data_IF_714585923524
#
_entry.id   IF_714585923524
#
_cell.length_a   1.000
_cell.length_b   1.000
_cell.length_c   1.000
_cell.angle_alpha   90.00
_cell.angle_beta   90.00
_cell.angle_gamma   90.00
#
_symmetry.space_group_name_H-M   'P 1'
#
loop_
_entity.id
_entity.type
_entity.pdbx_description
1 polymer ?
#
# COMPACT_ATOMS: atom_id res chain seq x y z
N UNK A 1 -5.18 -14.10 6.07
CA UNK A 1 -5.95 -15.37 5.39
C UNK A 1 -6.20 -16.41 5.78
N UNK A 2 -6.92 -17.42 6.01
CA UNK A 2 -6.57 -18.82 6.23
C UNK A 2 -5.50 -19.75 5.34
N UNK A 3 -4.74 -20.20 5.72
CA UNK A 3 -3.60 -21.21 4.25
C UNK A 3 -3.84 -22.60 5.10
N UNK A 4 -4.19 -23.09 4.08
CA UNK A 4 -3.72 -24.99 4.22
C UNK A 4 -2.76 -25.15 4.11
N UNK A 5 -2.39 -25.70 5.69
CA UNK A 5 -1.22 -26.49 5.81
C UNK A 5 -0.73 -27.91 5.25
N UNK A 6 0.12 -28.29 5.24
CA UNK A 6 1.71 -27.51 4.99
C UNK A 6 2.00 -26.38 4.10
N UNK A 7 2.42 -25.33 4.38
CA UNK A 7 2.43 -24.59 3.45
C UNK A 7 3.81 -23.76 3.60
N UNK A 8 3.86 -23.22 1.54
CA UNK A 8 5.50 -22.56 1.94
C UNK A 8 5.39 -20.71 2.88
N UNK A 9 6.34 -20.30 3.01
CA UNK A 9 6.31 -19.07 3.40
C UNK A 9 6.59 -17.83 2.23
N UNK A 10 6.00 -16.43 2.33
CA UNK A 10 6.70 -15.82 1.54
C UNK A 10 5.69 -15.31 0.13
N UNK A 11 5.37 -14.35 -0.27
CA UNK A 11 4.32 -13.89 -1.28
C UNK A 11 5.03 -13.43 -2.37
N UNK A 12 5.89 -12.43 -2.68
CA UNK A 12 6.62 -11.52 -3.18
C UNK A 12 8.22 -12.22 -3.02
N UNK A 13 8.64 -11.81 -4.41
CA UNK A 13 10.18 -12.19 -5.02
C UNK A 13 10.48 -11.36 -5.90
N UNK A 14 11.94 -11.60 -5.72
CA UNK A 14 12.43 -10.94 -7.59
C UNK A 14 13.65 -12.27 -7.32
N UNK A 15 13.86 -12.68 -8.80
CA UNK A 15 15.29 -13.34 -8.77
C UNK A 15 15.72 -13.41 -10.43
N UNK A 16 16.20 -14.41 -10.99
CA UNK A 16 17.25 -14.56 -12.10
C UNK A 16 16.56 -15.97 -12.58
N UNK A 17 16.13 -16.09 -13.82
CA UNK A 17 15.54 -17.26 -14.09
C UNK A 17 17.07 -18.18 -14.63
N UNK A 18 16.54 -19.24 -14.25
CA UNK A 18 17.65 -20.38 -14.01
C UNK A 18 17.51 -21.40 -15.13
N UNK A 19 16.18 -21.93 -15.01
CA UNK A 19 15.71 -22.85 -16.26
C UNK A 19 14.14 -22.25 -16.38
N UNK A 20 13.99 -22.63 -18.26
CA UNK A 20 12.24 -22.35 -18.94
C UNK A 20 11.72 -23.45 -19.39
N UNK A 21 10.48 -23.82 -19.36
CA UNK A 21 9.82 -24.80 -19.80
C UNK A 21 9.87 -24.49 -21.01
N UNK A 22 9.16 -26.08 -22.00
CA UNK A 22 9.82 -25.50 -23.53
C UNK A 22 8.72 -24.92 -23.77
N UNK A 23 7.91 -24.92 -23.56
CA UNK A 23 6.37 -23.65 -24.27
C UNK A 23 6.41 -22.30 -24.04
N UNK A 24 7.23 -21.88 -23.03
CA UNK A 24 7.83 -20.23 -22.59
C UNK A 24 8.86 -19.21 -23.90
N UNK A 25 7.89 -18.61 -24.36
CA UNK A 25 8.02 -17.80 -25.44
C UNK A 25 8.66 -16.79 -25.16
N UNK A 26 8.44 -15.82 -24.11
CA UNK A 26 8.19 -14.48 -23.39
C UNK A 26 9.14 -14.20 -22.40
N UNK A 27 10.18 -15.12 -21.34
CA UNK A 27 11.22 -14.81 -20.80
C UNK A 27 11.90 -16.23 -21.45
N UNK A 28 13.36 -15.90 -20.91
CA UNK A 28 14.52 -16.43 -21.09
C UNK A 28 15.56 -16.86 -20.21
N UNK A 29 16.52 -17.57 -19.99
CA UNK A 29 17.36 -17.72 -19.30
C UNK A 29 18.17 -16.68 -18.81
N UNK A 30 18.69 -16.17 -17.64
CA UNK A 30 18.85 -14.39 -17.38
C UNK A 30 18.15 -13.38 -16.90
N UNK A 31 16.85 -13.81 -17.82
CA UNK A 31 16.34 -12.34 -17.59
C UNK A 31 15.43 -12.12 -15.50
N UNK A 32 16.26 -11.12 -15.39
CA UNK A 32 15.80 -10.63 -14.40
C UNK A 32 14.33 -10.44 -13.99
N UNK A 33 13.65 -11.07 -13.21
CA UNK A 33 12.27 -10.91 -12.61
C UNK A 33 11.78 -10.66 -11.54
N UNK A 34 10.32 -10.25 -11.19
CA UNK A 34 9.75 -10.13 -9.87
C UNK A 34 8.32 -10.62 -9.73
N UNK A 35 7.20 -11.28 -8.92
CA UNK A 35 6.35 -11.39 -9.08
C UNK A 35 5.84 -11.06 -7.66
N UNK A 36 4.65 -11.40 -7.54
CA UNK A 36 3.75 -11.34 -6.18
C UNK A 36 2.27 -12.07 -6.81
N UNK A 37 1.87 -12.87 -5.19
CA UNK A 37 0.17 -13.68 -5.15
C UNK A 37 1.04 -15.22 -4.86
N UNK A 38 0.17 -15.60 -5.20
CA UNK A 38 0.07 -17.31 -5.17
C UNK A 38 0.92 -17.85 -6.12
N UNK A 39 1.30 -18.89 -6.22
CA UNK A 39 1.66 -19.85 -5.00
C UNK A 39 2.59 -19.35 -3.92
N UNK A 40 2.19 -19.36 -3.04
CA UNK A 40 3.35 -18.81 -1.61
C UNK A 40 4.52 -19.86 -1.66
N UNK A 41 5.70 -19.43 -1.24
CA UNK A 41 7.19 -20.13 -0.90
C UNK A 41 8.10 -19.30 -1.54
N UNK A 42 8.16 -17.89 -1.34
CA UNK A 42 9.19 -16.82 -1.62
C UNK A 42 10.50 -16.66 -0.66
N UNK A 43 10.39 -17.66 0.47
CA UNK A 43 11.46 -17.97 1.08
C UNK A 43 12.33 -19.19 0.52
N UNK A 44 12.92 -18.86 -0.40
CA UNK A 44 13.70 -20.25 -0.98
C UNK A 44 14.72 -19.40 -1.70
N UNK A 45 15.84 -20.51 -2.02
CA UNK A 45 17.09 -19.99 -2.82
C UNK A 45 16.50 -19.77 -4.27
N UNK A 46 15.78 -20.86 -4.97
CA UNK A 46 14.97 -21.49 -5.89
C UNK A 46 13.26 -21.72 -5.76
N UNK A 47 12.72 -21.60 -7.12
CA UNK A 47 11.78 -22.23 -6.94
C UNK A 47 11.18 -22.49 -8.39
N UNK A 48 10.01 -23.16 -8.67
CA UNK A 48 9.12 -22.65 -9.86
C UNK A 48 8.06 -21.97 -9.86
N UNK A 49 7.75 -21.17 -10.54
CA UNK A 49 6.89 -20.37 -10.94
C UNK A 49 6.17 -20.26 -11.61
N UNK A 50 4.40 -19.93 -11.77
CA UNK A 50 3.90 -19.55 -13.02
C UNK A 50 4.07 -18.14 -13.92
N UNK A 51 4.41 -18.37 -14.82
CA UNK A 51 4.90 -17.19 -16.04
C UNK A 51 4.20 -16.40 -16.30
N UNK A 52 2.61 -16.22 -15.59
CA UNK A 52 1.84 -15.53 -16.14
C UNK A 52 1.69 -14.82 -14.79
N UNK A 53 2.37 -14.21 -13.99
CA UNK A 53 2.70 -13.13 -12.77
C UNK A 53 4.07 -13.01 -12.81
N UNK A 54 5.05 -13.44 -13.97
CA UNK A 54 6.43 -13.11 -13.49
C UNK A 54 6.35 -11.46 -14.35
N UNK A 55 6.74 -10.57 -13.66
CA UNK A 55 6.87 -9.26 -14.65
C UNK A 55 8.92 -9.36 -15.11
N UNK A 56 8.86 -8.28 -15.93
CA UNK A 56 10.47 -8.80 -16.55
C UNK A 56 10.95 -7.13 -15.45
N UNK A 57 12.19 -7.18 -14.68
CA UNK A 57 12.22 -6.03 -13.82
C UNK A 57 12.84 -5.12 -14.70
N UNK A 58 13.24 -4.03 -14.84
CA UNK A 58 13.80 -3.09 -15.61
C UNK A 58 15.05 -2.81 -15.49
N UNK A 59 15.73 -2.39 -16.91
CA UNK A 59 17.31 -2.63 -16.38
C UNK A 59 17.32 -1.18 -15.38
N UNK A 60 18.46 -1.01 -14.33
CA UNK A 60 18.70 0.14 -13.57
C UNK A 60 17.87 -0.04 -12.16
N UNK A 61 17.14 -1.00 -12.03
CA UNK A 61 16.51 -1.16 -10.87
C UNK A 61 17.06 -3.08 -10.40
N UNK A 62 17.62 -2.73 -8.94
CA UNK A 62 17.86 -3.56 -7.88
C UNK A 62 16.65 -4.53 -7.66
N UNK A 63 17.27 -5.92 -8.08
CA UNK A 63 16.45 -7.17 -7.63
C UNK A 63 16.08 -7.16 -5.81
N UNK A 64 16.85 -6.54 -4.78
CA UNK A 64 16.30 -6.18 -3.49
C UNK A 64 15.18 -5.47 -3.97
N UNK A 65 15.19 -4.11 -4.32
CA UNK A 65 13.91 -2.97 -4.87
C UNK A 65 13.04 -4.07 -5.52
N UNK A 66 13.06 -4.96 -6.21
CA UNK A 66 11.98 -5.09 -7.04
C UNK A 66 11.01 -6.53 -6.30
N UNK A 67 12.13 -6.96 -5.32
CA UNK A 67 11.69 -8.31 -4.23
C UNK A 67 10.48 -7.48 -3.14
N UNK A 68 10.73 -6.20 -2.82
CA UNK A 68 10.03 -5.56 -1.97
C UNK A 68 8.95 -4.83 -2.49
N UNK A 69 8.70 -4.14 -4.13
CA UNK A 69 8.10 -3.12 -4.08
C UNK A 69 6.85 -3.91 -5.40
N UNK A 70 6.26 -5.18 -5.16
CA UNK A 70 5.24 -5.42 -5.83
C UNK A 70 4.21 -5.64 -5.19
N UNK A 71 3.57 -5.81 -4.12
CA UNK A 71 2.53 -6.22 -3.40
C UNK A 71 2.52 -4.68 -3.07
N UNK A 72 3.56 -3.68 -2.42
CA UNK A 72 3.21 -2.35 -1.60
C UNK A 72 2.82 -1.32 -2.77
N UNK A 73 3.54 -2.03 -4.04
CA UNK A 73 3.94 -0.35 -5.36
C UNK A 73 2.45 -1.04 -6.15
N UNK A 74 1.74 -2.11 -6.24
CA UNK A 74 0.64 -2.57 -6.96
C UNK A 74 -0.54 -1.99 -6.11
N UNK A 75 -0.59 -2.07 -4.53
CA UNK A 75 -1.43 -1.89 -3.75
C UNK A 75 -1.32 -0.32 -3.77
N UNK A 76 -0.55 1.05 -3.91
CA UNK A 76 -0.39 1.75 -4.29
C UNK A 76 -1.25 2.39 -5.61
N UNK A 77 -1.18 1.56 -6.25
CA UNK A 77 -1.79 1.75 -8.09
C UNK A 77 -2.67 1.41 -8.05
N UNK A 78 -3.52 0.85 -7.30
CA UNK A 78 -4.67 0.68 -7.42
C UNK A 78 -6.07 1.42 -6.95
N UNK A 79 -5.27 1.85 -5.52
CA UNK A 79 -5.65 2.59 -4.60
C UNK A 79 -5.97 4.13 -5.07
N UNK A 80 -4.89 4.34 -5.80
CA UNK A 80 -4.97 5.62 -6.65
C UNK A 80 -4.93 6.38 -7.58
N UNK A 81 -5.53 5.03 -8.51
CA UNK A 81 -5.91 4.89 -9.98
C UNK A 81 -6.86 3.63 -10.39
N UNK A 82 -7.04 3.04 -9.80
CA UNK A 82 -8.80 2.52 -9.47
C UNK A 82 -9.93 2.67 -8.86
N UNK A 83 -9.64 2.37 -7.44
CA UNK A 83 -10.33 2.74 -6.52
C UNK A 83 -10.93 3.95 -6.20
N UNK A 84 -9.80 4.96 -6.24
CA UNK A 84 -10.65 6.19 -6.05
C UNK A 84 -9.37 6.78 -6.50
N UNK A 85 -9.84 6.85 -8.24
CA UNK A 85 -8.76 8.02 -8.83
C UNK A 85 -8.79 9.43 -8.60
N UNK A 86 -7.12 10.10 -8.01
CA UNK A 86 -7.62 11.46 -7.21
C UNK A 86 -7.19 12.15 -7.97
N UNK A 87 -6.89 13.40 -8.24
CA UNK A 87 -6.94 14.60 -8.63
C UNK A 87 -6.11 15.21 -8.10
N UNK A 88 -5.44 16.73 -8.74
CA UNK A 88 -4.15 17.35 -8.61
C UNK A 88 -5.07 18.17 -7.80
N UNK A 89 -4.88 18.60 -6.62
CA UNK A 89 -5.23 19.79 -5.94
C UNK A 89 -6.37 19.24 -4.67
N UNK A 90 -6.64 17.95 -4.45
CA UNK A 90 -7.28 16.84 -3.77
C UNK A 90 -6.71 16.84 -2.26
N UNK A 91 -7.33 16.83 -1.22
CA UNK A 91 -6.87 16.63 0.14
C UNK A 91 -7.40 15.08 0.72
N UNK A 92 -6.64 14.46 0.83
CA UNK A 92 -6.62 13.39 1.05
C UNK A 92 -5.97 12.68 2.05
N UNK A 93 -6.94 11.17 3.25
CA UNK A 93 -6.45 10.76 4.32
C UNK A 93 -6.15 9.51 4.37
N UNK A 94 -4.63 9.04 4.48
CA UNK A 94 -3.65 7.77 4.70
C UNK A 94 -3.48 7.08 6.05
N UNK A 95 -4.40 6.16 6.73
CA UNK A 95 -3.77 5.64 7.63
C UNK A 95 -2.65 4.72 7.54
N UNK A 96 -1.65 4.97 8.38
CA UNK A 96 -0.36 4.26 9.05
C UNK A 96 0.62 4.40 7.91
N UNK A 97 1.05 5.52 7.50
CA UNK A 97 1.83 6.62 6.73
C UNK A 97 3.02 6.36 6.57
N UNK A 98 4.00 5.79 7.61
CA UNK A 98 4.83 5.32 7.84
C UNK A 98 5.24 3.27 7.37
N UNK A 99 4.06 2.72 7.49
CA UNK A 99 4.22 1.79 6.81
C UNK A 99 4.46 1.36 5.31
N UNK A 100 4.78 0.33 5.19
CA UNK A 100 5.52 0.01 3.54
C UNK A 100 4.24 0.43 2.24
N UNK A 101 3.47 -0.15 2.36
CA UNK A 101 2.52 0.66 1.69
C UNK A 101 2.21 2.10 1.66
N UNK A 102 2.05 2.67 2.80
CA UNK A 102 2.36 4.66 3.01
C UNK A 102 3.45 5.17 2.67
N UNK A 103 4.99 5.24 2.91
CA UNK A 103 5.69 5.29 1.82
C UNK A 103 5.69 5.43 1.13
N UNK A 104 5.24 4.56 -0.02
CA UNK A 104 5.10 5.17 -1.64
C UNK A 104 4.22 5.70 -1.45
N UNK A 105 2.77 5.19 -0.72
CA UNK A 105 2.04 6.11 -1.39
C UNK A 105 2.12 7.90 -1.08
N UNK A 106 2.35 8.20 -0.34
CA UNK A 106 2.44 9.56 -0.07
C UNK A 106 3.67 10.26 -0.80
N UNK A 107 4.54 9.60 -1.47
CA UNK A 107 5.49 10.08 -2.62
C UNK A 107 4.30 9.99 -4.31
N UNK A 108 3.82 8.97 -4.39
CA UNK A 108 3.00 8.83 -5.61
C UNK A 108 1.58 9.99 -5.24
N UNK A 109 1.07 9.93 -4.39
CA UNK A 109 0.01 11.19 -4.22
C UNK A 109 0.17 11.93 -4.26
N UNK A 110 1.81 12.51 -3.62
CA UNK A 110 1.96 14.15 -3.86
C UNK A 110 2.72 14.32 -4.74
N UNK A 111 2.97 13.36 -6.01
CA UNK A 111 4.15 13.28 -7.38
C UNK A 111 2.32 13.56 -8.57
N UNK A 112 0.99 13.32 -7.97
CA UNK A 112 0.19 13.28 -8.59
C UNK A 112 -0.80 14.92 -8.03
N UNK A 113 -0.07 15.59 -7.11
CA UNK A 113 -0.91 17.02 -7.12
C UNK A 113 -1.75 16.83 -5.54
N UNK A 114 -1.66 15.90 -5.07
CA UNK A 114 -2.54 15.56 -3.95
C UNK A 114 -1.79 16.56 -2.54
N UNK A 115 -2.26 17.20 -1.63
CA UNK A 115 -2.30 17.81 0.01
C UNK A 115 -2.17 16.19 0.53
N UNK A 116 -1.38 15.12 0.93
CA UNK A 116 -1.68 14.11 1.80
C UNK A 116 -1.27 14.49 3.10
N UNK A 117 -2.27 13.63 3.77
CA UNK A 117 -2.50 13.81 5.52
C UNK A 117 -2.26 12.28 5.63
N UNK A 118 -1.52 12.16 6.32
CA UNK A 118 -1.07 10.77 7.33
C UNK A 118 -1.17 10.60 8.72
N UNK A 119 -1.64 9.24 9.29
CA UNK A 119 -2.11 9.09 10.25
C UNK A 119 -0.92 7.82 10.60
N UNK A 120 0.01 8.15 12.22
CA UNK A 120 1.12 7.26 12.18
C UNK A 120 0.51 7.07 13.79
N UNK A 121 1.10 5.97 14.35
CA UNK A 121 0.70 5.26 15.85
C UNK A 121 2.37 5.90 16.85
N UNK A 122 2.86 6.82 16.46
CA UNK A 122 4.09 6.52 17.40
C UNK A 122 4.81 8.06 16.87
N UNK A 123 5.58 8.59 17.84
CA UNK A 123 6.16 10.16 17.14
C UNK A 123 7.34 9.62 16.47
N UNK A 124 7.83 8.72 16.81
CA UNK A 124 9.05 8.47 15.77
C UNK A 124 8.96 7.97 14.11
N UNK A 125 7.48 7.67 13.72
CA UNK A 125 7.21 7.44 12.53
C UNK A 125 6.95 8.78 11.58
N UNK A 126 7.15 9.77 12.69
CA UNK A 126 6.52 10.92 12.01
C UNK A 126 7.35 11.50 11.10
N UNK A 127 8.46 11.65 11.07
CA UNK A 127 9.68 11.67 10.25
C UNK A 127 9.72 10.90 8.99
N UNK A 128 9.65 9.81 9.29
CA UNK A 128 9.87 8.76 8.34
C UNK A 128 8.61 8.95 7.21
N UNK A 129 7.12 9.69 7.27
CA UNK A 129 6.37 9.66 6.68
C UNK A 129 6.21 11.07 6.04
N UNK A 130 6.55 11.91 6.56
CA UNK A 130 6.81 13.51 6.19
C UNK A 130 7.93 13.11 4.97
N UNK A 131 8.99 12.47 5.39
CA UNK A 131 9.76 12.41 4.65
C UNK A 131 9.78 11.72 3.07
N UNK A 132 8.45 11.15 3.23
CA UNK A 132 7.99 10.33 2.25
C UNK A 132 6.50 11.03 1.38
N UNK A 133 6.50 12.48 1.83
CA UNK A 133 5.62 13.05 0.95
C UNK A 133 4.26 13.43 1.67
N UNK A 134 4.12 13.41 2.69
CA UNK A 134 3.09 13.54 3.54
C UNK A 134 3.30 15.25 4.47
N UNK A 135 1.92 15.87 3.78
CA UNK A 135 2.26 17.54 4.25
C UNK A 135 2.16 17.45 5.47
N UNK A 136 0.67 16.85 6.33
CA UNK A 136 0.27 16.71 7.40
C UNK A 136 0.52 15.33 8.41
N UNK A 137 1.09 14.97 9.04
CA UNK A 137 1.45 14.19 10.01
C UNK A 137 0.52 13.82 10.92
N UNK A 138 -0.56 13.12 11.86
CA UNK A 138 -1.23 12.67 13.00
C UNK A 138 -0.81 11.85 13.63
N UNK A 139 -0.56 11.76 15.05
CA UNK A 139 -0.21 10.46 15.76
C UNK A 139 -1.33 10.48 16.72
N UNK A 140 -2.07 9.54 16.04
CA UNK A 140 -3.56 9.37 16.26
C UNK A 140 -3.91 8.62 18.07
N UNK A 141 -2.39 8.16 18.08
CA UNK A 141 -2.43 8.05 20.26
C UNK A 141 -2.31 8.67 20.89
N UNK A 142 -2.25 10.22 20.39
CA UNK A 142 -1.65 11.71 21.35
C UNK A 142 -3.44 12.80 20.99
N UNK A 143 -3.48 12.56 19.52
CA UNK A 143 -4.26 13.40 18.74
C UNK A 143 -5.43 13.08 18.33
N UNK A 144 -6.90 13.19 18.83
CA UNK A 144 -8.29 13.14 17.85
C UNK A 144 -7.63 13.20 16.17
N UNK A 145 -7.45 12.88 15.80
CA UNK A 145 -7.41 12.83 14.14
C UNK A 145 -8.00 13.06 13.45
N UNK A 146 -9.87 12.89 13.57
CA UNK A 146 -10.69 13.20 12.92
C UNK A 146 -10.93 14.76 13.09
N UNK A 147 -10.66 15.41 14.15
CA UNK A 147 -10.91 16.66 14.59
C UNK A 147 -9.40 17.34 14.19
N UNK A 148 -8.34 16.42 13.68
CA UNK A 148 -7.20 17.23 13.11
C UNK A 148 -7.48 17.42 11.60
N UNK A 149 -8.13 16.40 10.85
CA UNK A 149 -8.81 16.24 9.60
C UNK A 149 -9.64 17.71 9.15
N UNK A 150 -10.44 17.61 10.02
CA UNK A 150 -11.83 18.77 10.49
C UNK A 150 -10.68 20.02 10.29
N UNK A 151 -9.88 20.13 10.88
CA UNK A 151 -9.50 21.07 11.48
C UNK A 151 -8.30 22.00 9.93
N UNK A 152 -7.61 21.14 9.47
CA UNK A 152 -6.93 21.29 8.00
C UNK A 152 -7.42 21.20 7.11
N UNK A 153 -8.82 20.94 6.99
CA UNK A 153 -9.73 20.89 5.61
C UNK A 153 -10.99 21.77 5.97
N UNK A 154 -10.77 23.05 6.93
CA UNK A 154 -12.10 24.16 7.01
C UNK A 154 -13.30 23.69 7.20
N UNK A 155 -13.42 22.43 7.98
CA UNK A 155 -14.60 21.63 8.35
C UNK A 155 -15.08 20.97 6.77
N UNK A 156 -14.41 21.28 5.96
CA UNK A 156 -15.04 20.28 4.58
C UNK A 156 -15.01 18.79 4.29
N UNK A 157 -13.82 18.18 5.47
CA UNK A 157 -13.12 16.92 5.44
C UNK A 157 -13.13 16.43 4.11
N UNK A 158 -12.26 15.35 3.72
CA UNK A 158 -11.14 15.01 2.68
C UNK A 158 -12.37 13.98 2.05
N UNK A 159 -12.13 14.20 0.44
CA UNK A 159 -13.19 13.15 -0.47
C UNK A 159 -12.71 11.52 -0.72
N UNK A 160 -11.10 10.84 0.08
CA UNK A 160 -11.24 9.76 0.25
C UNK A 160 -10.48 9.78 1.73
N UNK A 161 -10.70 8.67 2.16
CA UNK A 161 -9.67 8.12 3.50
C UNK A 161 -9.44 6.73 3.12
N UNK A 162 -8.15 6.03 2.64
CA UNK A 162 -7.36 5.33 2.79
C UNK A 162 -6.71 4.66 4.08
N UNK A 163 -8.13 3.38 4.72
CA UNK A 163 -7.38 2.60 5.82
C UNK A 163 -7.12 1.27 5.44
N UNK A 164 -6.03 0.97 6.15
CA UNK A 164 -5.49 -0.60 6.15
C UNK A 164 -5.45 -0.84 7.65
N UNK A 165 -5.53 -0.17 8.35
CA UNK A 165 -5.75 -0.13 10.13
C UNK A 165 -7.29 -1.02 10.43
N UNK A 166 -8.21 -0.39 10.20
CA UNK A 166 -9.41 -0.53 10.22
C UNK A 166 -10.31 -0.32 12.00
N UNK A 167 -10.45 -1.59 12.78
CA UNK A 167 -11.16 -1.56 13.46
C UNK A 167 -11.21 -0.48 14.38
N UNK A 168 -9.74 -0.46 14.69
CA UNK A 168 -9.48 1.12 16.02
C UNK A 168 -10.15 2.25 14.67
N UNK A 169 -9.72 2.49 13.43
CA UNK A 169 -9.36 3.91 12.87
C UNK A 169 -10.68 4.25 12.06
N UNK A 170 -12.15 3.26 11.58
CA UNK A 170 -12.76 3.02 11.15
C UNK A 170 -14.24 4.30 11.53
N UNK A 171 -14.60 4.28 12.96
CA UNK A 171 -15.33 5.48 13.56
C UNK A 171 -14.88 6.83 13.18
N UNK A 172 -13.26 7.39 13.37
CA UNK A 172 -12.72 8.36 12.75
C UNK A 172 -12.43 8.87 11.54
N UNK A 173 -12.36 7.78 10.73
CA UNK A 173 -12.04 7.78 9.21
C UNK A 173 -13.60 8.14 8.70
N UNK A 174 -14.77 7.44 9.10
CA UNK A 174 -15.86 8.16 8.73
C UNK A 174 -16.19 9.72 8.76
N UNK A 175 -15.92 9.72 10.33
CA UNK A 175 -15.85 11.51 10.50
C UNK A 175 -15.00 12.29 9.72
N UNK A 176 -14.14 12.53 8.89
CA UNK A 176 -13.35 12.71 7.89
C UNK A 176 -13.59 13.20 6.62
N UNK A 177 -14.43 11.94 6.54
CA UNK A 177 -14.76 12.40 5.29
C UNK A 177 -15.92 13.49 4.96
N UNK A 178 -15.64 14.24 3.60
CA UNK A 178 -16.02 15.22 3.00
C UNK A 178 -18.05 14.64 2.67
N UNK A 179 -18.82 15.41 2.30
CA UNK A 179 -20.25 15.02 1.71
C UNK A 179 -20.17 14.09 0.27
N UNK A 180 -20.45 12.89 0.29
CA UNK A 180 -19.79 11.84 -1.01
C UNK A 180 -18.74 11.26 -0.85
N UNK A 181 -17.80 11.79 0.25
CA UNK A 181 -16.75 10.84 0.06
C UNK A 181 -16.36 9.58 0.48
N UNK A 182 -15.82 9.19 -0.05
CA UNK A 182 -15.59 7.58 -0.05
C UNK A 182 -14.25 7.17 0.89
N UNK A 183 -15.08 6.09 1.66
CA UNK A 183 -14.05 5.20 2.70
C UNK A 183 -13.47 4.20 1.73
N UNK A 184 -11.66 4.11 2.05
CA UNK A 184 -11.41 2.71 0.95
C UNK A 184 -10.99 1.82 2.22
N UNK A 185 -11.43 0.82 2.64
CA UNK A 185 -10.77 -0.14 3.49
C UNK A 185 -10.30 -1.13 2.70
N UNK A 186 -8.80 -0.86 2.54
CA UNK A 186 -8.19 -2.06 2.38
C UNK A 186 -7.49 -3.27 3.01
N UNK A 187 -7.50 -2.98 4.13
CA UNK A 187 -6.52 -3.99 5.82
C UNK A 187 -7.28 -3.58 6.69
N UNK A 188 -6.76 -4.12 7.43
CA UNK A 188 -7.61 -4.64 9.16
C UNK A 188 -6.62 -5.56 10.12
N UNK A 189 -5.43 -4.40 9.99
CA UNK A 189 -4.15 -4.59 10.60
C UNK A 189 -4.60 -4.37 12.25
N UNK A 190 -5.68 -4.03 12.74
CA UNK A 190 -6.17 -3.85 14.33
C UNK A 190 -7.27 -4.51 14.62
N UNK A 191 -7.77 -5.58 13.51
CA UNK A 191 -8.77 -6.54 13.40
C UNK A 191 -9.89 -6.47 12.33
N UNK A 192 -10.41 -7.02 12.09
CA UNK A 192 -11.42 -6.69 11.18
C UNK A 192 -12.83 -5.84 11.65
N UNK A 193 -13.31 -5.18 10.41
CA UNK A 193 -14.64 -3.98 10.28
C UNK A 193 -15.43 -4.99 11.03
N UNK A 194 -16.13 -5.16 12.15
CA UNK A 194 -17.68 -5.47 12.73
C UNK A 194 -18.32 -4.40 13.21
N UNK A 195 -19.62 -4.80 13.16
CA UNK A 195 -21.04 -3.31 13.15
C UNK A 195 -20.80 -2.02 12.21
N UNK A 196 -20.64 -2.60 10.80
CA UNK A 196 -21.47 -1.72 10.10
C UNK A 196 -22.55 -1.26 10.10
N UNK A 197 -23.42 -0.38 10.40
CA UNK A 197 -24.69 -0.51 10.42
C UNK A 197 -24.55 0.56 9.12
#
# INVERSE_FOLDING_TARGET
YPLKLPSGLGLEGAGIITEVGENIKNFKIGDKISYAGIPLGSYSTHRNYPTKNLIKVPDGIDLEVAATLMTKGLTTFYLLHKTFPVKSGQTILFHAAAGGVGQIFGQWAKSLGCTVIGTVGSDEKINIAKENGYDHVINYNKEDFAKKVLEITDGKGVPVVYDGVGKNTLNGSIKCLAIRGMMVSFGNASGPLSDIN
#
